data_IF_516912976006
#
_entry.id   IF_516912976006
#
_cell.length_a   1.000
_cell.length_b   1.000
_cell.length_c   1.000
_cell.angle_alpha   90.00
_cell.angle_beta   90.00
_cell.angle_gamma   90.00
#
_symmetry.space_group_name_H-M   'P 1'
#
loop_
_entity.id
_entity.type
_entity.pdbx_description
1 polymer ?
#
# COMPACT_ATOMS: atom_id res chain seq x y z
N UNK A 1 0.65 13.49 25.98
CA UNK A 1 1.11 15.03 26.01
C UNK A 1 0.05 15.66 24.92
N UNK A 2 -1.18 16.21 25.12
CA UNK A 2 -2.27 16.35 23.54
C UNK A 2 -2.01 17.59 23.28
N UNK A 3 -1.80 17.94 21.92
CA UNK A 3 -1.64 19.07 21.14
C UNK A 3 -3.42 19.85 21.34
N UNK A 4 -3.44 20.82 21.74
CA UNK A 4 -4.89 21.66 21.00
C UNK A 4 -4.84 22.92 20.18
N UNK A 5 -5.73 23.72 20.16
CA UNK A 5 -5.59 24.81 19.21
C UNK A 5 -6.48 26.10 20.04
N UNK A 6 -5.86 27.05 20.55
CA UNK A 6 -6.59 28.14 21.19
C UNK A 6 -6.85 29.35 20.19
N UNK A 7 -8.18 30.41 20.06
CA UNK A 7 -8.27 30.95 18.98
C UNK A 7 -7.40 32.66 19.92
N UNK A 8 -6.14 33.08 19.47
CA UNK A 8 -5.22 34.16 20.39
C UNK A 8 -5.46 35.44 19.88
N UNK A 9 -6.13 35.29 18.66
CA UNK A 9 -6.74 36.76 17.88
C UNK A 9 -7.92 36.50 17.42
N UNK A 10 -8.37 37.69 16.92
CA UNK A 10 -9.80 37.72 16.20
C UNK A 10 -9.38 36.82 14.37
N UNK A 11 -8.73 36.98 14.26
CA UNK A 11 -8.53 35.97 13.10
C UNK A 11 -7.30 35.22 13.26
N UNK A 12 -6.34 34.84 14.52
CA UNK A 12 -5.44 33.69 14.83
C UNK A 12 -5.90 32.89 15.72
N UNK A 13 -5.69 31.82 15.16
CA UNK A 13 -5.66 30.22 16.27
C UNK A 13 -4.27 29.81 16.22
N UNK A 14 -3.50 29.79 17.26
CA UNK A 14 -2.36 29.08 18.10
C UNK A 14 -2.81 27.57 18.34
N UNK A 15 -1.62 26.85 17.60
CA UNK A 15 -1.64 25.61 18.17
C UNK A 15 -0.56 25.09 19.48
N UNK A 16 -0.36 24.75 20.48
CA UNK A 16 0.06 24.21 21.15
C UNK A 16 -0.08 23.15 22.19
N UNK A 17 0.43 22.75 23.37
CA UNK A 17 0.36 22.24 24.41
C UNK A 17 0.22 22.76 25.85
N UNK A 18 -0.17 21.86 27.02
CA UNK A 18 0.34 22.81 28.36
C UNK A 18 1.47 21.51 29.10
N UNK A 19 2.34 22.56 29.74
CA UNK A 19 3.01 21.53 30.32
C UNK A 19 2.35 20.63 31.72
N UNK A 20 3.04 19.40 32.13
CA UNK A 20 2.71 19.35 33.03
C UNK A 20 2.14 19.89 34.64
N UNK A 21 2.94 20.78 34.21
CA UNK A 21 3.00 22.51 35.35
C UNK A 21 1.98 23.35 35.05
N UNK A 22 0.82 22.91 33.59
CA UNK A 22 0.02 24.15 33.40
C UNK A 22 0.52 24.88 32.71
N UNK A 23 1.52 25.02 32.38
CA UNK A 23 2.13 26.15 31.79
C UNK A 23 1.82 25.83 29.88
N UNK A 24 1.16 26.82 29.44
CA UNK A 24 1.37 26.76 27.39
C UNK A 24 1.86 27.57 26.65
N UNK A 25 2.40 25.86 26.11
CA UNK A 25 3.71 26.23 25.03
C UNK A 25 2.84 26.46 23.64
N UNK A 26 3.39 27.37 22.78
CA UNK A 26 2.99 27.18 21.51
C UNK A 26 3.41 26.79 20.44
N UNK A 27 2.92 26.83 19.90
CA UNK A 27 3.90 25.77 18.56
C UNK A 27 3.69 26.01 17.33
N UNK A 28 2.58 26.59 16.36
CA UNK A 28 2.29 27.14 15.55
C UNK A 28 1.04 28.24 15.42
N UNK A 29 1.01 28.99 14.61
CA UNK A 29 0.30 30.01 14.36
C UNK A 29 -0.63 29.50 13.17
N UNK A 30 -2.18 30.15 12.79
CA UNK A 30 -2.81 29.56 11.93
C UNK A 30 -3.79 30.80 11.58
N UNK A 31 -4.54 30.83 10.32
CA UNK A 31 -5.26 32.31 10.04
C UNK A 31 -6.79 31.45 9.87
N UNK A 32 -7.17 30.19 10.25
CA UNK A 32 -8.02 29.64 9.96
C UNK A 32 -8.31 28.16 11.23
N UNK A 33 -9.40 28.36 11.91
CA UNK A 33 -9.31 26.97 12.39
C UNK A 33 -9.35 25.56 11.49
N UNK A 34 -9.42 25.47 10.57
CA UNK A 34 -9.73 24.18 9.95
C UNK A 34 -7.90 23.76 9.66
N UNK A 35 -7.54 24.93 9.24
CA UNK A 35 -5.43 24.25 9.13
C UNK A 35 -4.91 24.47 10.90
N UNK A 36 -5.73 25.24 11.89
CA UNK A 36 -4.91 24.79 13.48
C UNK A 36 -5.66 23.57 13.53
N UNK A 37 -7.10 22.75 13.15
CA UNK A 37 -7.32 21.64 13.81
C UNK A 37 -6.59 20.31 12.54
N UNK A 38 -6.25 20.58 11.71
CA UNK A 38 -5.73 19.51 11.34
C UNK A 38 -4.24 19.32 11.56
N UNK A 39 -3.59 20.72 11.66
CA UNK A 39 -2.41 20.38 12.78
C UNK A 39 -1.90 20.08 13.58
N UNK A 40 -3.07 20.44 15.01
CA UNK A 40 -3.52 19.46 16.04
C UNK A 40 -4.06 18.00 15.85
N UNK A 41 -4.91 17.48 15.10
CA UNK A 41 -4.62 15.80 14.39
C UNK A 41 -3.66 15.20 14.13
N UNK A 42 -2.94 15.97 13.02
CA UNK A 42 -1.21 15.18 13.09
C UNK A 42 -0.67 15.18 14.12
N UNK A 43 -0.22 16.64 15.04
CA UNK A 43 0.43 16.29 16.32
C UNK A 43 -0.06 15.01 17.23
N UNK A 44 -1.11 15.08 17.29
CA UNK A 44 -2.03 13.90 17.87
C UNK A 44 -1.98 12.54 17.34
N UNK A 45 -1.27 12.45 16.28
CA UNK A 45 -1.05 10.96 15.60
C UNK A 45 -2.33 10.76 14.61
N UNK A 46 -3.15 11.76 14.33
CA UNK A 46 -4.39 11.36 13.75
C UNK A 46 -3.92 11.45 11.53
N UNK A 47 -2.39 11.43 11.47
CA UNK A 47 -1.57 11.73 10.53
C UNK A 47 -1.17 10.17 9.66
N UNK A 48 -1.19 8.80 10.63
CA UNK A 48 -0.64 7.72 9.81
C UNK A 48 -0.82 6.96 11.34
N UNK A 49 -1.99 6.44 11.61
CA UNK A 49 -2.40 5.05 12.13
C UNK A 49 -2.59 3.99 11.00
N UNK A 50 -1.40 3.53 10.54
CA UNK A 50 -1.12 2.51 9.48
C UNK A 50 -1.60 1.52 10.29
N UNK A 51 -3.33 1.08 9.87
CA UNK A 51 -3.46 -0.24 10.84
C UNK A 51 -2.60 -1.45 10.33
N UNK A 52 -1.66 -1.65 11.54
CA UNK A 52 -0.91 -2.70 10.65
C UNK A 52 -1.21 -3.96 11.03
N UNK A 53 -2.60 -4.24 11.29
CA UNK A 53 -3.59 -5.37 11.29
C UNK A 53 -4.34 -5.74 10.15
N UNK A 54 -4.80 -4.26 9.37
CA UNK A 54 -5.01 -4.63 8.44
C UNK A 54 -3.86 -4.72 6.80
N UNK A 55 -2.52 -4.27 7.41
CA UNK A 55 -1.70 -4.31 6.15
C UNK A 55 -1.34 -5.87 6.74
N UNK A 56 -1.31 -6.74 7.26
CA UNK A 56 -1.29 -7.82 7.80
C UNK A 56 -2.01 -8.60 7.11
N UNK A 57 -3.14 -8.27 6.66
CA UNK A 57 -4.25 -9.39 6.29
C UNK A 57 -3.64 -8.84 5.01
N UNK A 58 -3.48 -7.81 4.38
CA UNK A 58 -3.34 -7.77 2.84
C UNK A 58 -1.67 -8.92 2.41
N UNK A 59 -0.87 -8.56 3.17
CA UNK A 59 -0.09 -9.06 3.00
C UNK A 59 0.10 -10.59 2.79
N UNK A 60 -0.86 -11.24 3.76
CA UNK A 60 -0.99 -12.76 4.11
C UNK A 60 -2.28 -13.20 2.76
N UNK A 61 -3.31 -12.47 2.46
CA UNK A 61 -4.03 -12.47 1.64
C UNK A 61 -3.25 -12.20 -0.40
N UNK A 62 -1.95 -11.31 -0.11
CA UNK A 62 -1.07 -11.32 -0.93
C UNK A 62 0.02 -12.73 -1.35
N UNK A 63 0.14 -12.96 -0.06
CA UNK A 63 1.08 -14.16 0.09
C UNK A 63 0.27 -15.75 -0.70
N UNK A 64 -1.03 -15.51 -0.18
CA UNK A 64 -1.94 -17.37 -0.75
C UNK A 64 -2.14 -16.88 -2.37
N UNK A 65 -2.45 -15.67 -3.00
CA UNK A 65 -2.18 -14.87 -4.15
C UNK A 65 -1.53 -15.84 -4.78
N UNK A 66 -0.03 -15.34 -4.29
CA UNK A 66 1.26 -15.36 -4.98
C UNK A 66 1.62 -17.11 -4.83
N UNK A 67 1.17 -17.98 -4.31
CA UNK A 67 1.32 -19.52 -3.83
C UNK A 67 0.13 -19.87 -5.03
N UNK A 68 -0.97 -19.84 -5.21
CA UNK A 68 -1.74 -19.89 -6.40
C UNK A 68 -1.13 -19.58 -7.31
N UNK A 69 -0.80 -18.71 -7.90
CA UNK A 69 -0.23 -18.30 -9.05
C UNK A 69 0.87 -19.22 -9.55
N UNK A 70 2.13 -19.69 -8.10
CA UNK A 70 2.48 -20.53 -8.68
C UNK A 70 2.58 -22.17 -9.15
N UNK A 71 1.45 -22.72 -8.58
CA UNK A 71 0.78 -23.84 -8.57
C UNK A 71 0.15 -23.83 -10.13
N UNK A 72 -0.28 -22.56 -10.65
CA UNK A 72 -0.59 -22.67 -11.72
C UNK A 72 -0.11 -22.97 -12.66
N UNK A 73 1.39 -21.94 -12.56
CA UNK A 73 2.16 -22.15 -13.48
C UNK A 73 3.03 -22.99 -13.66
N UNK A 74 3.64 -23.95 -12.51
CA UNK A 74 3.61 -25.50 -12.23
C UNK A 74 3.06 -26.17 -13.66
N UNK A 75 1.91 -26.64 -13.31
CA UNK A 75 0.91 -27.23 -13.95
C UNK A 75 1.04 -26.59 -15.37
N UNK A 76 1.23 -25.42 -15.64
CA UNK A 76 1.27 -25.08 -17.00
C UNK A 76 2.72 -25.61 -17.83
N UNK A 77 3.76 -25.52 -17.07
CA UNK A 77 4.64 -26.11 -17.55
C UNK A 77 4.85 -26.88 -18.03
N UNK A 78 4.33 -28.15 -17.14
CA UNK A 78 4.14 -29.57 -16.91
C UNK A 78 3.69 -30.24 -18.47
N UNK A 79 2.15 -29.33 -18.88
CA UNK A 79 1.41 -29.41 -19.98
C UNK A 79 2.24 -28.84 -21.16
N UNK A 80 2.85 -27.57 -21.16
CA UNK A 80 3.52 -27.05 -21.97
C UNK A 80 4.82 -28.34 -22.57
N UNK A 81 5.71 -28.93 -21.76
CA UNK A 81 6.82 -30.09 -21.45
C UNK A 81 6.06 -31.37 -23.05
N UNK A 82 4.88 -31.80 -21.67
CA UNK A 82 4.10 -32.49 -22.88
C UNK A 82 3.49 -32.51 -23.87
N UNK A 83 3.18 -30.83 -24.37
CA UNK A 83 2.97 -30.67 -25.58
C UNK A 83 3.99 -30.76 -26.74
N UNK A 84 5.28 -30.18 -26.11
CA UNK A 84 6.52 -30.51 -26.92
C UNK A 84 7.22 -31.53 -26.86
N UNK A 85 6.68 -32.84 -26.28
CA UNK A 85 7.64 -33.78 -26.59
C UNK A 85 6.44 -34.81 -27.92
N UNK A 86 5.10 -34.92 -27.59
CA UNK A 86 4.43 -34.90 -28.73
C UNK A 86 4.64 -34.41 -30.03
N UNK A 87 4.54 -33.07 -29.75
CA UNK A 87 5.41 -31.98 -31.41
C UNK A 87 6.63 -32.78 -31.59
N UNK A 88 7.52 -32.83 -30.84
CA UNK A 88 8.71 -33.91 -31.13
C UNK A 88 8.80 -35.03 -31.97
N UNK A 89 7.60 -35.78 -31.43
CA UNK A 89 7.45 -37.28 -32.27
C UNK A 89 6.62 -37.52 -33.29
N UNK A 90 5.72 -35.95 -34.08
CA UNK A 90 5.30 -36.01 -34.85
C UNK A 90 6.04 -36.41 -36.22
N UNK A 91 5.83 -36.93 -37.25
CA UNK A 91 6.62 -37.40 -38.30
C UNK A 91 6.78 -35.80 -39.27
N UNK A 92 7.64 -35.64 -40.05
CA UNK A 92 7.69 -35.03 -40.60
C UNK A 92 7.37 -35.00 -41.98
N UNK A 93 6.18 -34.50 -42.56
CA UNK A 93 5.62 -34.80 -44.19
C UNK A 93 6.48 -34.91 -45.02
N UNK A 94 6.14 -35.53 -46.22
CA UNK A 94 7.28 -36.18 -47.00
C UNK A 94 7.33 -34.60 -48.04
N UNK A 95 8.78 -34.15 -47.75
CA UNK A 95 9.44 -33.45 -49.13
C UNK A 95 8.46 -33.17 -50.18
N UNK A 96 7.77 -32.24 -50.67
CA UNK A 96 7.42 -32.23 -51.70
C UNK A 96 8.38 -31.90 -53.09
N UNK A 97 8.18 -33.11 -53.64
CA UNK A 97 8.91 -32.86 -54.89
C UNK A 97 8.89 -31.78 -55.76
N UNK A 98 9.16 -31.02 -55.85
CA UNK A 98 9.06 -29.85 -56.94
C UNK A 98 9.41 -30.87 -58.21
N UNK A 99 8.65 -30.96 -59.00
CA UNK A 99 8.59 -31.87 -60.59
C UNK A 99 9.12 -30.30 -61.16
N UNK A 100 10.22 -30.52 -61.90
CA UNK A 100 10.97 -29.60 -62.57
C UNK A 100 9.81 -29.58 -63.93
#
# INVERSE_FOLDING_TARGET
MGYVYLRTEPQLWTVGHYTPNGDWMPESDHDSTTAAAQRVSVLNGGGNTVDVAELIKERDDLKDQCKELLDQVQCLQWDLGALQAQHDQCPEPPAKTRRR
#
